data_IF_203398395678
#
_entry.id   IF_203398395678
#
_cell.length_a   1.000
_cell.length_b   1.000
_cell.length_c   1.000
_cell.angle_alpha   90.00
_cell.angle_beta   90.00
_cell.angle_gamma   90.00
#
_symmetry.space_group_name_H-M   'P 1'
#
loop_
_entity.id
_entity.type
_entity.pdbx_description
1 polymer ?
#
# COMPACT_ATOMS: atom_id res chain seq x y z
N UNK A 1 15.05 -12.72 37.98
CA UNK A 1 13.72 -12.34 37.27
C UNK A 1 13.92 -10.93 36.95
N UNK A 2 13.64 -10.42 35.76
CA UNK A 2 14.24 -8.98 35.20
C UNK A 2 12.80 -9.03 34.44
N UNK A 3 12.58 -8.09 35.42
CA UNK A 3 11.16 -7.47 35.05
C UNK A 3 11.64 -6.41 33.81
N UNK A 4 11.26 -6.74 32.63
CA UNK A 4 11.16 -6.33 31.54
C UNK A 4 10.82 -5.05 31.20
N UNK A 5 10.89 -3.56 31.62
CA UNK A 5 10.06 -2.54 31.63
C UNK A 5 9.76 -2.76 30.30
N UNK A 6 7.94 -1.69 30.24
CA UNK A 6 7.35 -2.14 29.34
C UNK A 6 7.88 -0.95 28.75
N UNK A 7 8.75 -0.14 28.31
CA UNK A 7 8.80 0.95 27.26
C UNK A 7 8.15 0.43 26.30
N UNK A 8 7.35 1.53 25.24
CA UNK A 8 6.81 1.20 24.34
C UNK A 8 7.02 0.56 23.26
N UNK A 9 8.01 -0.41 22.80
CA UNK A 9 8.60 -0.32 21.93
C UNK A 9 7.72 -0.73 20.75
N UNK A 10 7.99 0.19 19.60
CA UNK A 10 7.04 0.15 18.64
C UNK A 10 7.12 -1.23 17.36
N UNK A 11 6.16 -1.58 17.16
CA UNK A 11 6.05 -2.85 16.64
C UNK A 11 6.54 -2.71 15.48
N UNK A 12 7.41 -3.33 14.89
CA UNK A 12 7.99 -3.20 13.25
C UNK A 12 7.44 -3.18 12.11
N UNK A 13 6.32 -3.78 11.87
CA UNK A 13 5.46 -3.42 11.37
C UNK A 13 4.61 -2.48 10.90
N UNK A 14 4.43 -2.23 12.39
CA UNK A 14 3.75 -0.11 12.26
C UNK A 14 4.82 0.88 11.35
N UNK A 15 6.07 0.29 11.62
CA UNK A 15 7.03 1.69 11.36
C UNK A 15 6.95 1.19 9.23
N UNK A 16 7.46 -0.45 9.17
CA UNK A 16 7.33 -0.69 8.21
C UNK A 16 6.49 0.24 7.10
N UNK A 17 5.26 -0.36 7.44
CA UNK A 17 3.68 -0.23 6.99
C UNK A 17 3.44 1.52 6.97
N UNK A 18 4.16 2.30 7.48
CA UNK A 18 3.83 3.26 7.89
C UNK A 18 5.19 4.41 6.57
N UNK A 19 6.07 3.95 6.67
CA UNK A 19 7.13 3.93 5.58
C UNK A 19 6.91 3.33 4.08
N UNK A 20 6.28 2.48 3.99
CA UNK A 20 6.06 2.11 2.47
C UNK A 20 4.62 2.96 2.47
N UNK A 21 3.35 3.25 3.37
CA UNK A 21 2.47 4.28 2.59
C UNK A 21 2.95 4.88 2.34
N UNK A 22 4.34 5.84 3.08
CA UNK A 22 4.56 7.00 2.61
C UNK A 22 5.44 7.06 1.73
N UNK A 23 6.12 6.30 1.51
CA UNK A 23 7.12 6.13 -0.05
C UNK A 23 6.15 5.55 -1.40
N UNK A 24 5.16 4.94 -1.11
CA UNK A 24 4.25 4.83 -2.45
C UNK A 24 3.21 6.44 -2.58
N UNK A 25 3.19 6.79 -1.40
CA UNK A 25 2.14 8.09 -1.82
C UNK A 25 3.42 8.90 -2.11
N UNK A 26 4.81 9.33 -2.14
CA UNK A 26 5.62 10.14 -2.68
C UNK A 26 5.82 9.29 -4.11
N UNK A 27 5.84 8.26 -4.08
CA UNK A 27 6.19 7.81 -5.89
C UNK A 27 4.93 8.04 -6.62
N UNK A 28 3.82 7.78 -5.88
CA UNK A 28 2.44 8.37 -6.68
C UNK A 28 2.51 10.19 -7.03
N UNK A 29 2.92 11.02 -6.16
CA UNK A 29 2.99 12.23 -6.56
C UNK A 29 4.22 12.32 -7.52
N UNK A 30 5.56 11.95 -6.87
CA UNK A 30 6.04 12.50 -8.15
C UNK A 30 6.26 11.71 -9.86
N UNK A 31 5.64 11.02 -9.46
CA UNK A 31 5.61 10.20 -11.20
C UNK A 31 4.02 10.65 -11.76
N UNK A 32 2.76 11.00 -11.06
CA UNK A 32 2.06 11.52 -11.60
C UNK A 32 1.82 13.08 -11.35
N UNK A 33 2.30 14.31 -10.69
CA UNK A 33 2.06 15.46 -10.45
C UNK A 33 2.61 16.23 -11.57
N UNK A 34 3.64 15.65 -12.61
CA UNK A 34 4.28 16.38 -13.66
C UNK A 34 2.84 15.91 -14.97
N UNK A 35 2.04 14.57 -14.15
CA UNK A 35 1.60 14.85 -16.00
C UNK A 35 -0.23 15.60 -15.75
N UNK A 36 -0.11 16.48 -14.87
CA UNK A 36 -1.25 17.84 -14.63
C UNK A 36 -2.67 17.31 -13.84
N UNK A 37 -2.61 16.18 -14.28
CA UNK A 37 -4.04 15.61 -13.69
C UNK A 37 -4.25 15.28 -12.28
N UNK A 38 -3.41 14.99 -11.56
CA UNK A 38 -2.94 14.71 -10.07
C UNK A 38 -3.25 16.02 -9.76
N UNK A 39 -2.26 17.10 -9.98
CA UNK A 39 -2.79 18.51 -9.48
C UNK A 39 -4.03 18.67 -9.64
N UNK A 40 -4.95 18.68 -10.90
CA UNK A 40 -6.24 19.10 -11.12
C UNK A 40 -6.85 18.35 -9.43
N UNK A 41 -6.63 16.68 -9.94
CA UNK A 41 -7.40 16.17 -8.75
C UNK A 41 -7.29 16.33 -6.81
N UNK A 42 -5.95 16.63 -6.70
CA UNK A 42 -5.62 17.63 -5.66
C UNK A 42 -6.72 19.00 -5.48
N UNK A 43 -6.43 19.22 -6.43
CA UNK A 43 -7.60 20.57 -6.14
C UNK A 43 -8.87 20.70 -5.54
N UNK A 44 -9.43 19.49 -5.94
CA UNK A 44 -11.08 19.40 -6.08
C UNK A 44 -11.07 18.22 -4.88
N UNK A 45 -10.06 17.74 -4.26
CA UNK A 45 -10.07 16.95 -3.03
C UNK A 45 -10.11 18.12 -1.99
N UNK A 46 -11.20 17.79 -0.91
CA UNK A 46 -11.21 18.30 0.01
C UNK A 46 -9.99 17.46 1.30
N UNK A 47 -9.44 18.63 2.11
CA UNK A 47 -8.79 17.95 3.02
C UNK A 47 -9.13 16.59 3.84
N UNK A 48 -10.57 16.62 4.16
CA UNK A 48 -11.22 15.61 5.08
C UNK A 48 -11.01 14.39 3.98
N UNK A 49 -11.33 14.26 3.00
CA UNK A 49 -11.58 13.22 1.67
C UNK A 49 -10.05 12.79 1.40
N UNK A 50 -9.17 13.71 1.52
CA UNK A 50 -7.66 13.62 1.35
C UNK A 50 -7.46 12.35 2.59
N UNK A 51 -7.70 12.86 3.80
CA UNK A 51 -7.16 12.12 4.85
C UNK A 51 -8.23 10.89 5.14
N UNK A 52 -9.55 10.97 4.33
CA UNK A 52 -9.95 9.82 4.41
C UNK A 52 -9.27 8.66 3.34
N UNK A 53 -8.59 8.92 2.20
CA UNK A 53 -8.21 8.39 0.96
C UNK A 53 -7.02 7.84 1.85
N UNK A 54 -5.71 9.30 2.14
CA UNK A 54 -5.15 8.70 2.72
C UNK A 54 -4.84 7.30 4.15
N UNK A 55 -5.95 7.71 4.55
CA UNK A 55 -6.25 6.27 5.86
C UNK A 55 -6.60 4.98 5.44
N UNK A 56 -7.31 4.85 4.47
CA UNK A 56 -7.63 3.72 3.44
C UNK A 56 -6.56 3.18 3.02
N UNK A 57 -6.08 4.02 2.40
CA UNK A 57 -4.37 3.12 1.79
C UNK A 57 -3.44 2.83 2.70
N UNK A 58 -3.40 3.71 4.13
CA UNK A 58 -2.49 3.33 5.32
C UNK A 58 -2.77 2.46 5.72
N UNK A 59 -4.28 1.97 6.02
CA UNK A 59 -4.67 0.62 7.08
C UNK A 59 -4.62 -0.48 5.79
N UNK A 60 -4.81 -0.45 4.51
CA UNK A 60 -4.52 -1.42 3.84
C UNK A 60 -3.22 -2.24 3.59
N UNK A 61 -2.04 -0.98 3.30
CA UNK A 61 -0.93 -0.95 3.46
C UNK A 61 -0.18 -1.70 4.96
N UNK A 62 -0.85 -1.31 5.86
CA UNK A 62 -0.19 -1.32 7.15
C UNK A 62 -0.55 -3.38 7.24
N UNK A 63 -2.14 -3.64 7.05
CA UNK A 63 -2.48 -4.80 7.39
C UNK A 63 -1.62 -5.97 6.29
N UNK A 64 -1.94 -5.38 4.74
CA UNK A 64 -0.61 -6.53 4.06
C UNK A 64 0.39 -6.37 4.84
N UNK A 65 1.19 -5.49 5.09
CA UNK A 65 2.80 -5.51 5.53
C UNK A 65 2.14 -6.08 7.18
N UNK A 66 1.98 -6.38 8.10
CA UNK A 66 1.90 -7.19 8.92
C UNK A 66 1.76 -8.39 8.51
N UNK A 67 0.76 -8.84 7.48
CA UNK A 67 0.26 -10.33 7.41
C UNK A 67 1.33 -10.46 6.00
N UNK A 68 2.40 -10.47 5.88
CA UNK A 68 3.51 -11.01 5.02
C UNK A 68 4.56 -11.03 5.74
N UNK A 69 4.50 -9.96 6.88
CA UNK A 69 5.39 -10.30 8.31
C UNK A 69 5.50 -10.97 9.61
N UNK A 70 4.02 -11.66 9.52
CA UNK A 70 4.08 -12.28 9.97
C UNK A 70 4.46 -14.00 10.39
N UNK A 71 5.27 -14.30 11.35
CA UNK A 71 5.56 -15.40 12.27
C UNK A 71 6.50 -15.76 10.86
N UNK A 72 7.53 -15.06 10.17
CA UNK A 72 8.62 -15.36 9.70
C UNK A 72 10.15 -14.53 10.68
N UNK A 73 10.97 -15.30 10.56
CA UNK A 73 11.98 -15.03 10.82
C UNK A 73 12.97 -14.99 9.66
N UNK A 74 12.90 -12.96 9.91
CA UNK A 74 13.84 -12.35 8.92
C UNK A 74 15.17 -12.67 8.58
N UNK A 75 15.81 -12.92 9.83
CA UNK A 75 16.89 -12.97 10.18
C UNK A 75 18.11 -14.52 9.70
N UNK A 76 17.14 -15.34 9.62
CA UNK A 76 17.48 -16.82 8.94
C UNK A 76 18.23 -16.75 7.58
N UNK A 77 19.28 -17.24 7.67
CA UNK A 77 19.90 -17.41 6.57
C UNK A 77 19.54 -18.75 5.42
N UNK A 78 18.59 -19.29 6.11
CA UNK A 78 18.18 -20.71 5.54
C UNK A 78 17.46 -20.20 4.20
N UNK A 79 17.57 -20.67 3.16
CA UNK A 79 16.99 -20.78 1.50
C UNK A 79 15.71 -20.62 1.31
N UNK A 80 15.25 -21.66 2.22
CA UNK A 80 13.55 -22.04 2.02
C UNK A 80 13.33 -21.05 3.39
N UNK A 81 13.52 -20.36 3.98
CA UNK A 81 12.96 -19.27 5.21
C UNK A 81 13.09 -18.18 3.95
N UNK A 82 13.91 -18.17 3.29
CA UNK A 82 14.33 -16.60 2.39
C UNK A 82 13.15 -17.10 1.32
N UNK A 83 13.08 -18.03 0.70
CA UNK A 83 12.06 -18.54 -0.32
C UNK A 83 10.57 -17.95 0.06
N UNK A 84 10.25 -19.07 1.21
CA UNK A 84 8.97 -18.28 1.82
C UNK A 84 8.60 -16.90 2.10
N UNK A 85 9.76 -15.97 2.42
CA UNK A 85 9.18 -14.58 2.52
C UNK A 85 9.12 -14.19 1.37
N UNK A 86 9.76 -14.00 0.26
CA UNK A 86 9.62 -13.51 -1.17
C UNK A 86 8.25 -13.80 -1.75
N UNK A 87 7.58 -15.38 -1.27
CA UNK A 87 6.70 -15.81 -1.88
C UNK A 87 5.28 -14.85 -1.22
N UNK A 88 5.24 -14.85 0.49
CA UNK A 88 4.35 -14.15 0.76
C UNK A 88 4.73 -12.45 0.94
N UNK A 89 6.00 -12.06 0.71
CA UNK A 89 6.15 -10.58 0.28
C UNK A 89 5.56 -10.16 -0.84
N UNK A 90 5.04 -10.76 -2.07
CA UNK A 90 4.90 -10.80 -3.35
C UNK A 90 3.41 -11.06 -3.49
N UNK A 91 2.47 -11.98 -2.39
CA UNK A 91 1.26 -12.40 -2.52
C UNK A 91 0.91 -10.99 -1.52
N UNK A 92 0.94 -10.51 -0.49
CA UNK A 92 0.61 -9.57 0.18
C UNK A 92 1.08 -8.32 -0.74
N UNK A 93 2.08 -8.06 -1.17
CA UNK A 93 2.06 -7.16 -2.17
C UNK A 93 0.72 -6.84 -3.09
N UNK A 94 0.71 -8.21 -4.10
CA UNK A 94 -0.61 -7.94 -5.18
C UNK A 94 -1.86 -7.76 -4.63
N UNK A 95 -1.98 -8.47 -3.04
CA UNK A 95 -3.29 -8.24 -2.47
C UNK A 95 -3.09 -6.80 -2.22
N UNK A 96 -2.22 -5.92 -1.80
CA UNK A 96 -2.16 -4.39 -1.30
C UNK A 96 -2.56 -4.07 -2.35
N UNK A 97 -2.05 -4.25 -3.65
CA UNK A 97 -2.06 -3.52 -5.45
C UNK A 97 -3.86 -3.24 -5.83
N UNK A 98 -4.43 -4.50 -4.97
CA UNK A 98 -5.57 -4.85 -5.80
C UNK A 98 -6.57 -4.15 -4.56
N UNK A 99 -5.88 -3.87 -3.25
CA UNK A 99 -7.03 -3.31 -2.24
C UNK A 99 -6.85 -1.85 -2.74
N UNK A 100 -5.80 -1.23 -3.27
CA UNK A 100 -5.75 0.28 -3.50
C UNK A 100 -6.12 0.42 -4.46
N UNK A 101 -6.44 -0.22 -5.92
CA UNK A 101 -7.33 -0.12 -6.73
C UNK A 101 -8.89 -0.01 -6.63
N UNK A 102 -8.96 -1.16 -5.37
CA UNK A 102 -10.39 -0.74 -4.99
C UNK A 102 -10.80 0.01 -4.20
N UNK A 103 -10.18 0.94 -3.70
CA UNK A 103 -10.62 2.11 -2.50
C UNK A 103 -10.33 2.94 -3.80
N UNK A 104 -9.72 3.63 -5.15
CA UNK A 104 -9.98 4.22 -6.20
C UNK A 104 -10.79 3.92 -7.03
N UNK A 105 -11.84 3.03 -7.01
CA UNK A 105 -13.13 1.98 -7.90
C UNK A 105 -14.40 3.42 -6.74
N UNK A 106 -14.19 2.30 -5.25
CA UNK A 106 -14.74 2.94 -3.94
C UNK A 106 -14.78 4.36 -4.32
N UNK A 107 -14.05 5.20 -4.59
CA UNK A 107 -14.29 6.44 -4.40
C UNK A 107 -14.57 7.25 -5.79
N UNK A 108 -14.47 6.47 -6.62
CA UNK A 108 -15.21 7.04 -7.98
C UNK A 108 -16.65 6.61 -7.80
N UNK A 109 -17.33 5.54 -7.39
CA UNK A 109 -18.30 5.28 -7.16
C UNK A 109 -19.29 6.00 -5.85
N UNK A 110 -18.84 6.46 -5.11
CA UNK A 110 -19.31 7.54 -3.78
C UNK A 110 -19.14 8.74 -4.85
N UNK A 111 -18.09 9.21 -5.83
CA UNK A 111 -18.59 10.59 -6.51
C UNK A 111 -19.30 10.80 -7.33
N UNK A 112 -19.43 9.61 -8.24
CA UNK A 112 -20.84 9.20 -8.74
C UNK A 112 -21.95 9.28 -8.57
N UNK A 113 -22.13 8.65 -7.33
CA UNK A 113 -23.56 8.56 -6.11
C UNK A 113 -23.88 10.22 -5.87
N UNK A 114 -23.09 10.80 -5.22
CA UNK A 114 -23.21 12.24 -4.72
C UNK A 114 -23.72 13.76 -5.60
N UNK A 115 -23.99 12.72 -7.14
CA UNK A 115 -23.96 14.10 -8.14
C UNK A 115 -25.28 14.26 -8.80
N UNK A 116 -25.22 15.73 -8.97
CA UNK A 116 -26.44 16.52 -9.34
C UNK A 116 -27.35 15.82 -10.48
N UNK A 117 -28.65 15.45 -10.10
CA UNK A 117 -29.65 14.65 -10.86
C UNK A 117 -29.35 14.97 -12.61
N UNK A 118 -28.27 15.91 -12.79
CA UNK A 118 -28.61 16.59 -14.38
C UNK A 118 -27.31 15.98 -14.95
N UNK A 119 -26.60 14.62 -14.06
CA UNK A 119 -25.62 14.39 -14.73
C UNK A 119 -25.56 12.68 -14.23
N UNK A 120 -26.62 12.75 -13.45
CA UNK A 120 -26.59 11.13 -12.79
C UNK A 120 -26.59 9.84 -14.04
N UNK A 121 -27.62 9.83 -15.03
CA UNK A 121 -27.05 8.45 -16.24
C UNK A 121 -25.54 8.78 -16.42
N UNK A 122 -25.20 9.76 -16.86
CA UNK A 122 -24.00 9.56 -17.41
C UNK A 122 -23.16 9.11 -16.54
N UNK A 123 -23.08 10.04 -15.53
CA UNK A 123 -21.97 9.23 -14.37
C UNK A 123 -21.96 7.71 -14.21
N UNK A 124 -23.35 7.43 -13.95
CA UNK A 124 -23.33 5.93 -13.47
C UNK A 124 -23.05 4.95 -14.70
N UNK A 125 -23.07 5.31 -15.61
CA UNK A 125 -22.81 4.75 -17.34
C UNK A 125 -20.91 4.45 -17.22
N UNK A 126 -20.40 6.26 -16.45
CA UNK A 126 -18.97 5.95 -16.57
C UNK A 126 -18.58 5.76 -15.82
N UNK A 127 -19.22 5.20 -14.63
CA UNK A 127 -18.56 4.53 -13.21
C UNK A 127 -19.15 2.79 -13.08
N UNK A 128 -19.97 2.38 -13.89
CA UNK A 128 -19.40 1.11 -14.77
C UNK A 128 -19.11 0.51 -15.67
N UNK A 129 -18.69 1.21 -16.14
CA UNK A 129 -17.54 0.83 -17.58
C UNK A 129 -16.39 1.13 -16.64
N UNK A 130 -16.06 2.20 -15.88
CA UNK A 130 -15.02 1.96 -15.00
C UNK A 130 -14.41 1.10 -14.04
N UNK A 131 -15.64 0.17 -13.65
CA UNK A 131 -16.12 -0.72 -12.85
C UNK A 131 -15.55 -1.90 -13.52
N UNK A 132 -16.24 -2.11 -14.99
CA UNK A 132 -15.95 -3.10 -15.67
C UNK A 132 -14.82 -3.47 -16.37
N UNK A 133 -14.05 -1.83 -16.49
CA UNK A 133 -12.85 -2.11 -17.44
C UNK A 133 -11.79 -2.20 -16.42
N UNK A 134 -11.47 -1.45 -15.36
CA UNK A 134 -10.56 -1.44 -14.36
C UNK A 134 -10.79 -2.80 -13.26
N UNK A 135 -12.01 -2.95 -12.97
CA UNK A 135 -12.33 -4.30 -12.35
C UNK A 135 -11.91 -5.77 -12.77
N UNK A 136 -12.08 -6.11 -14.28
CA UNK A 136 -11.66 -7.22 -14.80
C UNK A 136 -9.90 -6.82 -14.91
N UNK A 137 -9.47 -6.21 -16.09
CA UNK A 137 -8.28 -5.53 -16.38
C UNK A 137 -7.38 -5.32 -15.75
N UNK A 138 -7.51 -4.36 -15.14
CA UNK A 138 -6.49 -3.18 -14.51
C UNK A 138 -6.21 -4.07 -12.51
N UNK A 139 -7.23 -5.05 -12.27
CA UNK A 139 -7.38 -5.93 -11.03
C UNK A 139 -6.20 -6.82 -11.23
N UNK A 140 -5.72 -7.04 -12.83
CA UNK A 140 -4.84 -8.47 -12.47
C UNK A 140 -3.94 -7.20 -13.03
N UNK A 141 -3.48 -5.45 -13.40
CA UNK A 141 -2.26 -5.10 -13.90
C UNK A 141 -2.10 -4.26 -12.39
N UNK A 142 -2.91 -4.33 -11.18
CA UNK A 142 -2.53 -3.78 -9.99
C UNK A 142 -2.35 -4.88 -9.29
N UNK A 143 -2.24 -5.79 -9.47
CA UNK A 143 -2.02 -6.94 -8.88
C UNK A 143 -0.61 -7.49 -9.16
N UNK A 144 -0.04 -7.29 -10.18
CA UNK A 144 1.18 -7.21 -10.96
C UNK A 144 2.05 -6.41 -9.98
N UNK A 145 1.36 -4.90 -10.21
CA UNK A 145 2.31 -3.84 -10.19
C UNK A 145 2.55 -4.15 -7.98
N UNK A 146 1.54 -4.55 -7.47
CA UNK A 146 1.55 -4.64 -6.18
C UNK A 146 2.59 -5.88 -6.07
N UNK A 147 2.53 -6.76 -6.66
CA UNK A 147 3.50 -7.92 -6.33
C UNK A 147 4.94 -7.27 -6.63
N UNK A 148 5.50 -6.64 -7.58
CA UNK A 148 6.54 -5.99 -8.16
C UNK A 148 6.85 -4.95 -6.72
N UNK A 149 6.04 -3.87 -6.58
CA UNK A 149 6.43 -3.40 -5.47
C UNK A 149 6.53 -3.51 -4.13
N UNK A 150 5.87 -5.14 -3.52
CA UNK A 150 6.20 -5.61 -2.38
C UNK A 150 7.44 -5.87 -2.50
N UNK A 151 7.67 -7.30 -3.32
CA UNK A 151 9.10 -7.46 -3.65
C UNK A 151 9.95 -6.26 -3.69
N UNK A 152 9.88 -5.58 -4.05
CA UNK A 152 11.28 -4.57 -3.79
C UNK A 152 10.93 -3.72 -2.35
N UNK A 153 10.10 -3.86 -2.13
CA UNK A 153 10.13 -2.94 -0.25
C UNK A 153 10.64 -3.84 0.72
N UNK A 154 10.13 -4.98 0.29
CA UNK A 154 10.15 -6.30 0.95
C UNK A 154 11.90 -6.49 1.16
N UNK A 155 12.98 -6.66 -0.32
CA UNK A 155 14.12 -6.78 -0.45
C UNK A 155 14.92 -5.43 0.49
N UNK A 156 14.60 -4.07 0.38
CA UNK A 156 14.97 -3.12 1.03
C UNK A 156 14.68 -3.08 2.47
N UNK A 157 13.71 -3.75 3.00
CA UNK A 157 13.71 -4.10 4.36
C UNK A 157 14.29 -4.68 4.84
N UNK A 158 15.30 -6.09 4.25
CA UNK A 158 16.02 -7.05 4.73
C UNK A 158 17.41 -6.42 4.40
N UNK A 159 17.57 -5.94 3.21
CA UNK A 159 18.66 -4.89 3.34
C UNK A 159 18.95 -4.17 4.88
N UNK A 160 18.17 -2.95 4.93
CA UNK A 160 17.82 -2.26 6.26
C UNK A 160 18.04 -2.88 7.81
N UNK A 161 17.13 -3.87 7.62
CA UNK A 161 17.59 -4.63 8.80
C UNK A 161 19.18 -5.01 9.10
N UNK A 162 19.57 -6.00 8.13
CA UNK A 162 20.70 -6.48 7.99
C UNK A 162 21.74 -5.30 8.50
N UNK A 163 21.72 -4.43 7.41
CA UNK A 163 22.84 -3.01 8.07
C UNK A 163 22.62 -2.19 9.37
N UNK A 164 21.41 -2.45 9.97
CA UNK A 164 20.82 -2.14 11.31
C UNK A 164 21.54 -3.18 12.36
N UNK A 165 21.27 -4.32 12.44
CA UNK A 165 21.96 -5.61 13.13
C UNK A 165 23.74 -5.34 12.63
N UNK A 166 24.15 -4.73 11.84
CA UNK A 166 25.93 -5.02 11.47
C UNK A 166 26.01 -3.90 12.55
N UNK A 167 25.50 -2.80 12.38
CA UNK A 167 25.67 -1.62 13.25
C UNK A 167 25.69 -1.97 14.61
N UNK A 168 24.60 -2.39 15.55
CA UNK A 168 24.35 -2.47 16.36
C UNK A 168 25.34 -4.11 17.01
N UNK A 169 26.01 -4.52 16.29
CA UNK A 169 27.22 -5.59 16.60
C UNK A 169 28.43 -4.73 16.54
N UNK A 170 28.57 -4.15 15.84
CA UNK A 170 30.07 -3.48 15.93
C UNK A 170 30.07 -2.25 17.10
N UNK A 171 29.28 -1.57 17.67
CA UNK A 171 29.04 -0.99 18.95
C UNK A 171 28.92 -1.92 20.44
#
# INVERSE_FOLDING_TARGET
>A
MVERDSTTTIPLWWVLGTFHTVALGLALLLLAYPGGGLGSLLSSLSTVSGIALFGALWATTLFCTRQALAGLDWLSDDPRAMGTFFWRVLRWGAVNGMLFLATLIAVQLVTAATAPATRATFQLASALFVVLLYGSFGTVFAAAIGAVIGVTLGALDIVALRVARSLTRAG
#
